data_IF_492438012392
#
_entry.id   IF_492438012392
#
_cell.length_a   1.000
_cell.length_b   1.000
_cell.length_c   1.000
_cell.angle_alpha   90.00
_cell.angle_beta   90.00
_cell.angle_gamma   90.00
#
_symmetry.space_group_name_H-M   'P 1'
#
loop_
_entity.id
_entity.type
_entity.pdbx_description
1 polymer ?
#
# COMPACT_ATOMS: atom_id res chain seq x y z
N UNK A 1 2.86 41.87 -34.42
CA UNK A 1 3.26 42.31 -33.75
C UNK A 1 2.31 42.30 -32.19
N UNK A 2 2.29 41.99 -31.55
CA UNK A 2 1.16 41.56 -30.85
C UNK A 2 1.83 42.18 -29.86
N UNK A 3 0.86 43.46 -29.04
CA UNK A 3 1.06 44.44 -28.02
C UNK A 3 0.26 43.40 -26.62
N UNK A 4 1.53 43.38 -25.63
CA UNK A 4 1.30 42.75 -24.44
C UNK A 4 1.46 43.87 -23.37
N UNK A 5 0.99 43.48 -22.61
CA UNK A 5 1.06 43.94 -20.70
C UNK A 5 0.56 44.80 -19.95
N UNK A 6 -0.56 45.26 -19.46
CA UNK A 6 -0.89 46.46 -18.85
C UNK A 6 -0.98 45.45 -17.55
N UNK A 7 -0.70 46.34 -16.79
CA UNK A 7 -0.74 45.71 -15.23
C UNK A 7 -0.10 46.77 -14.27
N UNK A 8 -0.04 47.96 -13.62
CA UNK A 8 0.91 48.52 -12.55
C UNK A 8 -0.33 48.76 -11.56
N UNK A 9 -0.39 47.80 -10.09
CA UNK A 9 -0.70 47.76 -8.75
C UNK A 9 0.25 48.80 -7.79
N UNK A 10 -0.81 49.25 -7.58
CA UNK A 10 -0.23 50.41 -6.45
C UNK A 10 -0.18 50.01 -4.90
N UNK A 11 0.73 50.81 -4.21
CA UNK A 11 0.45 51.44 -2.66
C UNK A 11 1.30 50.00 -1.69
N UNK A 12 2.33 50.23 -1.33
CA UNK A 12 2.97 49.94 -0.39
C UNK A 12 3.37 51.59 0.81
N UNK A 13 2.56 51.49 1.75
CA UNK A 13 3.19 52.87 2.97
C UNK A 13 3.15 52.14 3.85
N UNK A 14 3.61 52.58 5.69
CA UNK A 14 4.99 52.84 5.44
C UNK A 14 4.64 52.96 7.32
N UNK A 15 6.39 52.28 7.77
CA UNK A 15 6.55 52.85 9.04
C UNK A 15 6.15 52.25 10.41
N UNK A 16 7.48 51.67 11.09
CA UNK A 16 7.62 51.73 12.66
C UNK A 16 7.28 52.13 13.68
N UNK A 17 7.52 51.98 14.54
CA UNK A 17 8.77 52.20 16.09
C UNK A 17 7.77 51.85 17.01
N UNK A 18 8.68 50.91 18.15
CA UNK A 18 9.08 51.25 19.46
C UNK A 18 8.81 50.94 20.61
N UNK A 19 8.93 50.33 21.51
CA UNK A 19 9.88 50.42 23.02
C UNK A 19 8.87 51.07 24.21
N UNK A 20 8.56 49.67 24.93
CA UNK A 20 9.42 49.98 26.43
C UNK A 20 8.82 49.20 27.53
N UNK A 21 9.52 48.62 28.29
CA UNK A 21 9.76 48.57 30.09
C UNK A 21 8.78 48.78 30.93
N UNK A 22 8.28 48.26 31.51
CA UNK A 22 8.57 48.20 33.40
C UNK A 22 7.51 48.18 34.29
N UNK A 23 7.46 47.44 35.04
CA UNK A 23 7.47 47.60 37.17
C UNK A 23 5.86 47.69 37.53
N UNK A 24 6.08 46.70 38.07
CA UNK A 24 5.11 46.82 39.70
C UNK A 24 4.41 45.92 40.10
N UNK A 25 4.46 45.03 41.43
CA UNK A 25 4.78 44.83 42.27
C UNK A 25 4.36 44.09 43.22
N UNK A 26 5.11 43.38 44.64
CA UNK A 26 5.05 42.85 45.48
C UNK A 26 3.27 42.55 46.55
N UNK A 27 3.41 41.33 46.54
CA UNK A 27 3.26 40.95 48.03
C UNK A 27 2.61 39.20 48.06
N UNK A 28 3.38 38.46 48.93
CA UNK A 28 3.36 37.29 49.47
C UNK A 28 2.61 37.24 50.63
N UNK A 29 2.88 36.22 51.93
CA UNK A 29 2.96 34.96 51.38
C UNK A 29 1.49 33.84 52.20
N UNK A 30 1.31 32.74 52.41
CA UNK A 30 0.59 31.73 53.48
C UNK A 30 0.61 30.21 53.22
N UNK A 31 0.76 29.50 53.84
CA UNK A 31 1.79 28.51 54.39
C UNK A 31 1.47 26.95 53.90
N UNK A 32 2.02 25.88 54.24
CA UNK A 32 2.08 24.39 53.64
C UNK A 32 0.70 23.89 54.93
N UNK A 33 0.58 22.71 54.17
CA UNK A 33 0.30 21.69 55.15
C UNK A 33 -0.60 20.25 54.46
N UNK A 34 -0.33 18.92 53.81
CA UNK A 34 -1.12 18.00 53.80
C UNK A 34 -1.77 17.84 54.76
N UNK A 35 -3.09 16.94 54.50
CA UNK A 35 -3.35 15.63 55.32
C UNK A 35 -3.47 14.67 54.11
N UNK A 36 -3.00 13.33 54.29
CA UNK A 36 -3.59 12.13 54.05
C UNK A 36 -5.07 11.32 54.52
N UNK A 37 -5.16 10.50 53.69
CA UNK A 37 -6.03 9.01 54.30
C UNK A 37 -7.50 9.88 54.17
N UNK A 38 -8.17 8.71 53.27
CA UNK A 38 -9.74 8.67 53.24
C UNK A 38 -10.61 8.31 52.31
N UNK A 39 -9.73 7.89 50.84
CA UNK A 39 -10.36 7.10 49.91
C UNK A 39 -11.70 5.97 50.22
N UNK A 40 -13.02 6.16 50.45
CA UNK A 40 -13.99 5.69 50.46
C UNK A 40 -13.96 4.58 49.31
N UNK A 41 -14.31 3.64 48.65
CA UNK A 41 -14.54 2.77 47.91
C UNK A 41 -15.89 3.09 47.27
N UNK A 42 -15.73 3.80 45.97
CA UNK A 42 -16.80 3.66 44.95
C UNK A 42 -16.65 2.38 43.91
N UNK A 43 -17.06 1.54 43.50
CA UNK A 43 -16.70 0.71 42.69
C UNK A 43 -17.46 1.53 41.10
N UNK A 44 -16.73 1.99 40.40
CA UNK A 44 -16.92 1.94 38.79
C UNK A 44 -17.43 0.77 38.32
N UNK A 45 -18.27 1.33 37.38
CA UNK A 45 -18.48 -0.20 36.27
C UNK A 45 -17.05 -0.51 35.27
N UNK A 46 -16.56 -1.68 35.67
CA UNK A 46 -15.67 -1.95 34.46
C UNK A 46 -16.21 -1.80 32.68
N UNK A 47 -15.26 -0.72 32.51
CA UNK A 47 -14.58 -1.11 30.76
C UNK A 47 -13.83 -1.59 31.01
N UNK A 48 -13.80 -2.47 30.13
CA UNK A 48 -12.81 -3.64 29.72
C UNK A 48 -11.70 -2.65 29.49
N UNK A 49 -10.47 -2.48 29.91
CA UNK A 49 -9.30 -1.90 30.02
C UNK A 49 -8.50 -2.84 28.88
N UNK A 50 -8.42 -2.77 28.01
CA UNK A 50 -7.35 -3.22 26.85
C UNK A 50 -5.81 -2.55 27.14
N UNK A 51 -5.36 -3.36 28.37
CA UNK A 51 -4.40 -2.83 29.27
C UNK A 51 -2.73 -3.68 28.50
N UNK A 52 -3.27 -5.08 28.59
CA UNK A 52 -2.34 -5.81 27.60
C UNK A 52 -1.82 -5.07 26.56
N UNK A 53 -0.91 -4.75 25.91
CA UNK A 53 -0.13 -4.29 24.87
C UNK A 53 -0.96 -5.54 24.09
N UNK A 54 -1.61 -4.91 23.18
CA UNK A 54 -2.06 -5.82 21.82
C UNK A 54 -0.95 -6.85 21.13
N UNK A 55 0.27 -6.53 21.28
CA UNK A 55 1.68 -6.95 21.07
C UNK A 55 2.56 -7.77 21.62
N UNK A 56 2.12 -7.87 22.62
CA UNK A 56 3.34 -8.47 23.74
C UNK A 56 3.89 -10.43 23.41
N UNK A 57 2.86 -10.54 22.24
CA UNK A 57 3.59 -11.88 21.71
C UNK A 57 3.99 -11.84 20.36
N UNK A 58 4.46 -11.48 20.01
CA UNK A 58 5.35 -11.62 18.79
C UNK A 58 6.31 -12.85 19.65
N UNK A 59 5.57 -14.16 19.86
CA UNK A 59 6.57 -15.44 20.18
C UNK A 59 7.31 -15.70 19.06
N UNK A 60 8.47 -16.27 19.16
CA UNK A 60 9.17 -16.61 18.34
C UNK A 60 9.44 -17.48 17.56
N UNK A 61 7.93 -18.34 17.44
CA UNK A 61 7.33 -18.96 16.26
C UNK A 61 7.19 -18.50 14.83
N UNK A 62 6.83 -17.27 15.40
CA UNK A 62 5.93 -16.32 13.73
C UNK A 62 7.72 -15.87 13.30
N UNK A 63 8.89 -15.41 14.42
CA UNK A 63 10.18 -14.99 14.00
C UNK A 63 10.77 -16.23 12.81
N UNK A 64 10.25 -17.21 12.51
CA UNK A 64 11.14 -18.11 11.75
C UNK A 64 10.15 -17.42 10.12
N UNK A 65 9.11 -17.29 10.13
CA UNK A 65 8.58 -16.67 8.68
C UNK A 65 8.73 -14.92 8.23
N UNK A 66 9.13 -14.44 9.48
CA UNK A 66 9.52 -13.18 10.01
C UNK A 66 10.98 -13.07 8.83
N UNK A 67 12.27 -13.93 9.16
CA UNK A 67 13.21 -14.34 8.90
C UNK A 67 13.47 -13.98 6.91
N UNK A 68 12.18 -13.95 6.54
CA UNK A 68 12.08 -14.04 4.99
C UNK A 68 12.03 -12.53 4.44
N UNK A 69 11.99 -12.06 5.42
CA UNK A 69 11.64 -10.70 4.97
C UNK A 69 12.98 -9.28 5.43
N UNK A 70 13.91 -10.19 5.82
CA UNK A 70 15.06 -9.41 5.63
C UNK A 70 15.39 -8.95 4.57
N UNK A 71 16.44 -7.40 5.17
CA UNK A 71 16.19 -5.92 3.84
C UNK A 71 17.56 -7.01 2.83
N UNK A 72 17.02 -7.66 1.40
CA UNK A 72 18.19 -7.73 0.36
C UNK A 72 19.28 -6.96 0.48
N UNK A 73 20.50 -6.99 1.02
CA UNK A 73 21.68 -5.69 0.94
C UNK A 73 21.59 -4.97 -0.13
N UNK A 74 21.47 -3.56 0.09
CA UNK A 74 21.80 -2.72 -1.57
C UNK A 74 22.06 -3.27 -2.74
N UNK A 75 20.86 -3.97 -2.85
CA UNK A 75 21.45 -4.59 -4.32
C UNK A 75 20.72 -3.25 -5.56
N UNK A 76 20.63 -1.79 -4.86
CA UNK A 76 20.04 -1.00 -5.66
C UNK A 76 21.23 -0.62 -7.03
N UNK A 77 22.10 -0.82 -6.97
CA UNK A 77 23.14 -0.86 -8.20
C UNK A 77 24.34 -1.92 -8.87
N UNK A 78 23.58 -2.73 -9.69
CA UNK A 78 23.98 -4.29 -10.26
C UNK A 78 25.49 -3.86 -10.64
N UNK A 79 26.34 -2.39 -10.67
CA UNK A 79 27.84 -2.71 -10.97
C UNK A 79 28.45 -2.92 -9.90
N UNK A 80 27.92 -2.31 -8.34
CA UNK A 80 28.53 -2.87 -7.46
C UNK A 80 28.61 -4.04 -6.90
N UNK A 81 27.23 -4.57 -7.13
CA UNK A 81 27.25 -6.29 -7.36
C UNK A 81 27.75 -7.32 -7.79
N UNK A 82 28.12 -6.96 -9.08
CA UNK A 82 29.33 -7.78 -10.17
C UNK A 82 30.94 -7.25 -10.31
N UNK A 83 31.60 -8.02 -9.92
CA UNK A 83 32.87 -7.76 -9.86
C UNK A 83 33.48 -6.99 -11.02
N UNK A 84 34.40 -5.76 -11.06
CA UNK A 84 34.56 -4.96 -11.67
C UNK A 84 35.69 -5.35 -13.13
N UNK A 85 35.81 -6.31 -13.08
CA UNK A 85 36.20 -7.14 -14.14
C UNK A 85 35.69 -7.73 -15.60
N UNK A 86 33.99 -8.00 -14.76
CA UNK A 86 33.40 -8.07 -15.68
C UNK A 86 32.06 -7.08 -16.42
N UNK A 87 32.37 -5.51 -15.56
CA UNK A 87 31.66 -4.35 -16.09
C UNK A 87 33.09 -3.56 -16.98
N UNK A 88 34.42 -4.19 -16.86
CA UNK A 88 35.15 -3.43 -17.56
C UNK A 88 35.33 -4.60 -19.26
N UNK A 89 34.61 -5.27 -19.66
CA UNK A 89 34.01 -5.62 -21.03
C UNK A 89 32.97 -5.56 -21.29
N UNK A 90 31.97 -4.77 -21.31
CA UNK A 90 30.73 -4.23 -21.30
C UNK A 90 30.63 -3.12 -22.09
N UNK A 91 30.04 -3.27 -23.16
CA UNK A 91 29.57 -1.74 -23.46
C UNK A 91 28.42 -0.81 -22.70
N UNK A 92 28.72 0.11 -22.54
CA UNK A 92 27.93 1.58 -21.84
C UNK A 92 25.95 0.69 -21.96
N UNK A 93 25.53 0.60 -23.31
CA UNK A 93 24.46 0.39 -23.34
C UNK A 93 24.01 -1.09 -22.89
N UNK A 94 25.43 -1.85 -22.81
CA UNK A 94 24.64 -3.37 -21.96
C UNK A 94 24.83 -2.70 -20.38
N UNK A 95 25.66 -2.08 -19.90
CA UNK A 95 25.74 -1.69 -18.36
C UNK A 95 24.35 -1.18 -18.51
N UNK A 96 23.84 -0.31 -19.20
CA UNK A 96 22.55 0.54 -19.07
C UNK A 96 21.12 -0.92 -18.87
N UNK A 97 21.49 -1.51 -19.79
CA UNK A 97 20.42 -2.51 -20.09
C UNK A 97 20.20 -3.36 -18.45
N UNK A 98 21.62 -3.83 -17.99
CA UNK A 98 21.75 -4.48 -16.63
C UNK A 98 20.99 -3.61 -15.95
N UNK A 99 21.27 -2.82 -15.63
CA UNK A 99 20.69 -2.17 -14.46
C UNK A 99 19.16 -1.80 -14.57
N UNK A 100 18.55 -1.80 -15.61
CA UNK A 100 17.14 -1.43 -15.51
C UNK A 100 16.71 -3.15 -15.62
N UNK A 101 17.22 -4.37 -16.09
CA UNK A 101 16.94 -5.33 -15.51
C UNK A 101 17.05 -5.68 -14.03
N UNK A 102 17.67 -5.30 -13.47
CA UNK A 102 17.99 -5.19 -12.17
C UNK A 102 17.38 -4.38 -11.23
N UNK A 103 16.87 -3.44 -11.78
CA UNK A 103 15.95 -2.65 -11.45
C UNK A 103 14.75 -3.26 -11.33
N UNK A 104 13.90 -3.97 -12.80
CA UNK A 104 12.74 -4.93 -12.15
C UNK A 104 12.88 -6.07 -11.74
N UNK A 105 14.28 -6.60 -11.35
CA UNK A 105 14.35 -8.05 -10.48
C UNK A 105 14.32 -7.46 -8.74
N UNK A 106 14.78 -6.26 -8.65
CA UNK A 106 14.99 -5.86 -7.12
C UNK A 106 13.53 -4.96 -6.93
N UNK A 107 12.88 -4.13 -7.55
CA UNK A 107 11.30 -4.16 -7.11
C UNK A 107 10.67 -5.17 -6.94
N UNK A 108 10.36 -6.24 -8.05
CA UNK A 108 9.91 -7.81 -7.57
C UNK A 108 10.30 -7.70 -6.65
N UNK A 109 11.33 -8.14 -6.18
CA UNK A 109 11.45 -8.69 -4.68
C UNK A 109 11.09 -7.59 -3.45
N UNK A 110 11.08 -6.65 -3.60
CA UNK A 110 11.05 -5.45 -2.89
C UNK A 110 9.38 -5.72 -2.89
N UNK A 111 8.48 -5.82 -3.82
CA UNK A 111 6.99 -5.91 -3.75
C UNK A 111 6.55 -7.11 -3.21
N UNK A 112 7.63 -8.23 -3.48
CA UNK A 112 6.73 -9.49 -2.53
C UNK A 112 6.66 -9.70 -0.88
N UNK A 113 8.22 -8.36 -0.35
CA UNK A 113 8.28 -8.34 0.79
C UNK A 113 7.13 -7.63 0.92
N UNK A 114 6.43 -6.30 0.37
CA UNK A 114 5.44 -5.26 1.06
C UNK A 114 4.21 -6.41 1.26
N UNK A 115 3.83 -7.46 0.12
CA UNK A 115 2.52 -8.09 0.23
C UNK A 115 2.78 -9.23 1.73
N UNK A 116 4.01 -9.50 1.56
CA UNK A 116 4.11 -10.62 3.23
C UNK A 116 4.28 -9.48 4.16
N UNK A 117 4.62 -8.38 4.20
CA UNK A 117 4.46 -7.84 5.42
C UNK A 117 2.73 -7.22 5.13
N UNK A 118 2.08 -7.14 4.29
CA UNK A 118 0.54 -7.23 4.12
C UNK A 118 -0.22 -8.08 4.81
N UNK A 119 0.62 -9.39 4.41
CA UNK A 119 0.21 -10.46 4.88
C UNK A 119 0.30 -11.08 6.61
N UNK A 120 1.26 -10.79 6.88
CA UNK A 120 1.95 -11.47 8.21
C UNK A 120 1.54 -10.15 9.59
N UNK A 121 1.46 -8.83 9.11
CA UNK A 121 1.72 -8.41 10.18
C UNK A 121 -0.17 -7.61 10.45
N UNK A 122 -1.07 -7.58 9.09
CA UNK A 122 -2.43 -7.28 9.08
C UNK A 122 -3.08 -8.27 9.05
N UNK A 123 -3.00 -9.05 8.14
CA UNK A 123 -3.90 -10.19 7.73
C UNK A 123 -4.26 -10.80 8.33
N UNK A 124 -3.05 -11.79 9.01
CA UNK A 124 -2.92 -13.51 10.03
C UNK A 124 -3.54 -12.56 11.27
N UNK A 125 -3.04 -11.58 11.51
CA UNK A 125 -2.87 -10.92 12.71
C UNK A 125 -4.55 -10.27 13.14
N UNK A 126 -5.47 -9.62 12.24
CA UNK A 126 -6.44 -9.47 12.23
C UNK A 126 -7.95 -10.75 11.90
N UNK A 127 -6.77 -11.82 11.64
CA UNK A 127 -7.77 -12.54 11.48
C UNK A 127 -7.69 -13.92 12.91
N UNK A 128 -6.18 -13.76 13.83
CA UNK A 128 -6.09 -14.70 15.11
C UNK A 128 -6.34 -13.76 15.95
N UNK A 129 -6.80 -12.83 15.79
CA UNK A 129 -7.30 -11.83 17.20
C UNK A 129 -8.68 -11.49 16.76
N UNK A 130 -9.12 -12.18 15.78
CA UNK A 130 -10.27 -11.89 15.50
C UNK A 130 -11.38 -10.36 15.57
N UNK A 131 -10.35 -9.22 14.89
CA UNK A 131 -10.62 -8.00 14.91
C UNK A 131 -12.01 -7.74 13.84
N UNK A 132 -12.32 -8.43 12.70
CA UNK A 132 -13.47 -7.95 12.08
C UNK A 132 -14.12 -9.15 11.90
N UNK A 133 -15.81 -9.53 11.18
CA UNK A 133 -15.94 -10.24 10.67
C UNK A 133 -14.94 -11.20 9.56
N UNK A 134 -15.12 -12.22 9.50
CA UNK A 134 -14.44 -12.79 8.15
C UNK A 134 -15.04 -12.30 7.08
N UNK A 135 -15.87 -12.14 6.62
CA UNK A 135 -16.44 -11.68 5.50
C UNK A 135 -15.95 -10.14 5.35
N UNK A 136 -16.05 -9.61 6.31
CA UNK A 136 -15.53 -7.88 6.41
C UNK A 136 -13.70 -8.54 6.20
N UNK A 137 -13.19 -9.31 6.39
CA UNK A 137 -11.63 -9.71 6.13
C UNK A 137 -11.56 -10.15 4.74
N UNK A 138 -12.27 -10.75 4.10
CA UNK A 138 -12.16 -11.23 2.83
C UNK A 138 -12.67 -10.54 1.55
N UNK A 139 -13.27 -9.25 2.45
CA UNK A 139 -13.52 -8.05 1.53
C UNK A 139 -11.77 -7.36 1.49
N UNK A 140 -11.58 -7.55 2.48
CA UNK A 140 -10.15 -6.48 2.63
C UNK A 140 -8.93 -7.40 2.03
N UNK A 141 -9.18 -8.22 1.81
CA UNK A 141 -7.78 -9.11 1.18
C UNK A 141 -8.53 -10.16 0.62
N UNK A 142 -8.91 -10.39 -0.63
CA UNK A 142 -10.13 -11.17 -1.44
C UNK A 142 -9.46 -12.24 -1.88
N UNK A 143 -8.22 -12.57 -2.30
CA UNK A 143 -7.28 -13.48 -2.93
C UNK A 143 -5.32 -13.39 -2.33
N UNK A 144 -5.42 -12.50 -1.16
CA UNK A 144 -3.98 -12.04 -0.63
C UNK A 144 -2.62 -13.18 -1.15
N UNK A 145 -2.95 -14.46 -0.39
CA UNK A 145 -2.70 -15.89 -0.84
C UNK A 145 -2.40 -15.80 -1.96
N UNK A 146 -3.12 -15.93 -3.23
CA UNK A 146 -2.94 -16.43 -4.51
C UNK A 146 -2.06 -15.29 -5.12
N UNK A 147 -2.06 -13.85 -4.99
CA UNK A 147 -0.87 -12.62 -5.39
C UNK A 147 -0.13 -12.98 -4.75
N UNK A 148 0.17 -13.31 -2.89
CA UNK A 148 2.03 -13.55 -2.77
C UNK A 148 2.55 -14.40 -4.16
N UNK A 149 1.89 -15.70 -4.09
CA UNK A 149 2.22 -16.84 -4.74
C UNK A 149 2.53 -16.63 -5.90
N UNK A 150 1.59 -16.11 -6.90
CA UNK A 150 1.87 -15.55 -8.30
C UNK A 150 3.49 -14.58 -8.27
N UNK A 151 3.42 -13.48 -7.70
CA UNK A 151 4.89 -12.56 -7.43
C UNK A 151 5.82 -13.89 -6.67
N UNK A 152 5.48 -14.90 -6.16
CA UNK A 152 6.89 -15.61 -5.33
C UNK A 152 7.20 -16.77 -6.51
N UNK A 153 6.44 -16.94 -7.54
CA UNK A 153 6.43 -18.19 -8.22
C UNK A 153 7.26 -17.01 -9.38
N UNK A 154 7.35 -15.86 -9.45
CA UNK A 154 8.16 -14.91 -10.46
C UNK A 154 9.05 -15.08 -9.94
N UNK A 155 9.43 -14.48 -8.61
CA UNK A 155 10.74 -14.04 -8.20
C UNK A 155 11.44 -15.67 -7.90
N UNK A 156 11.09 -16.78 -8.20
CA UNK A 156 11.93 -18.06 -8.17
C UNK A 156 12.46 -18.10 -9.44
N UNK A 157 11.74 -17.84 -10.79
CA UNK A 157 11.88 -17.41 -12.22
C UNK A 157 13.15 -17.07 -11.85
N UNK A 158 12.97 -15.82 -11.65
CA UNK A 158 14.39 -14.52 -11.75
C UNK A 158 15.49 -15.39 -11.17
N UNK A 159 14.93 -15.80 -9.64
CA UNK A 159 16.14 -16.19 -9.21
C UNK A 159 16.95 -17.89 -9.77
N UNK A 160 16.20 -18.35 -10.03
CA UNK A 160 16.92 -19.47 -11.49
C UNK A 160 17.81 -18.85 -12.74
N UNK A 161 17.05 -18.03 -13.48
CA UNK A 161 17.89 -17.33 -14.26
C UNK A 161 19.42 -16.36 -13.80
N UNK A 162 19.26 -16.40 -12.52
CA UNK A 162 20.45 -15.49 -12.12
C UNK A 162 21.63 -16.18 -11.55
N UNK A 163 21.30 -17.56 -11.27
CA UNK A 163 21.91 -18.64 -10.90
C UNK A 163 22.77 -19.43 -12.23
N UNK A 164 22.20 -19.14 -13.08
CA UNK A 164 22.97 -19.47 -14.58
C UNK A 164 23.90 -18.64 -14.88
N UNK A 165 24.05 -17.61 -14.13
CA UNK A 165 25.41 -16.61 -14.48
C UNK A 165 25.29 -15.23 -13.75
N UNK A 166 26.58 -14.15 -13.89
CA UNK A 166 26.18 -12.66 -13.52
C UNK A 166 25.80 -11.80 -14.72
N UNK A 167 25.78 -12.85 -15.74
CA UNK A 167 25.31 -12.39 -17.04
C UNK A 167 24.03 -12.79 -17.42
N UNK A 168 22.49 -12.07 -17.55
CA UNK A 168 21.75 -12.53 -17.91
C UNK A 168 22.15 -11.93 -19.65
N UNK A 169 21.47 -12.88 -20.13
CA UNK A 169 21.56 -12.31 -22.09
C UNK A 169 19.79 -12.31 -22.12
N UNK A 170 19.20 -13.30 -22.56
CA UNK A 170 18.03 -13.23 -22.80
C UNK A 170 16.97 -13.15 -21.60
N UNK A 171 16.24 -12.17 -21.69
CA UNK A 171 14.98 -12.34 -20.49
C UNK A 171 13.62 -12.23 -21.35
N UNK A 172 13.66 -12.41 -22.69
CA UNK A 172 12.46 -12.28 -23.30
C UNK A 172 11.22 -13.15 -22.78
N UNK A 173 11.83 -14.38 -23.02
CA UNK A 173 11.45 -15.68 -22.51
C UNK A 173 10.74 -15.85 -20.98
N UNK A 174 11.24 -14.82 -20.04
CA UNK A 174 10.55 -14.71 -19.02
C UNK A 174 10.17 -13.65 -18.99
N UNK A 175 10.06 -12.82 -19.16
CA UNK A 175 8.75 -11.68 -19.70
C UNK A 175 7.79 -12.35 -20.18
N UNK A 176 7.66 -12.97 -21.34
CA UNK A 176 6.21 -13.93 -21.98
C UNK A 176 5.72 -14.37 -21.24
N UNK A 177 6.55 -15.65 -20.39
CA UNK A 177 5.85 -16.49 -18.86
C UNK A 177 4.86 -16.13 -18.33
N UNK A 178 5.45 -14.58 -18.25
CA UNK A 178 4.73 -13.76 -17.02
C UNK A 178 3.51 -13.36 -17.65
N UNK A 179 3.81 -12.54 -18.43
CA UNK A 179 3.06 -11.23 -18.93
C UNK A 179 2.01 -11.85 -20.42
N UNK A 180 2.27 -12.79 -20.50
CA UNK A 180 1.51 -13.44 -21.56
C UNK A 180 0.99 -15.11 -21.57
N UNK A 181 0.26 -15.06 -22.47
CA UNK A 181 -0.49 -16.45 -22.36
C UNK A 181 -1.14 -16.56 -21.37
N UNK A 182 -0.90 -17.71 -20.54
CA UNK A 182 -1.42 -18.50 -18.91
C UNK A 182 -1.21 -17.32 -18.07
N UNK A 183 0.43 -16.99 -18.12
CA UNK A 183 0.81 -16.13 -16.80
C UNK A 183 -0.08 -14.88 -17.13
N UNK A 184 -0.26 -14.23 -17.97
CA UNK A 184 -1.16 -13.25 -18.59
C UNK A 184 -2.65 -13.34 -17.62
N UNK A 185 -3.24 -14.29 -17.92
CA UNK A 185 -4.31 -14.57 -17.79
C UNK A 185 -4.75 -14.62 -16.36
N UNK A 186 -3.91 -15.67 -15.42
CA UNK A 186 -3.68 -15.41 -14.19
C UNK A 186 -3.22 -14.27 -13.58
N UNK A 187 -2.28 -13.69 -13.41
CA UNK A 187 -1.88 -12.33 -13.14
C UNK A 187 -3.24 -11.33 -13.73
N UNK A 188 -3.61 -11.05 -14.25
CA UNK A 188 -4.75 -10.32 -14.45
C UNK A 188 -5.69 -10.62 -14.02
N UNK A 189 -6.34 -11.52 -13.59
CA UNK A 189 -7.54 -11.91 -12.62
C UNK A 189 -7.41 -11.68 -11.71
N UNK A 190 -6.19 -12.05 -11.00
CA UNK A 190 -5.68 -12.00 -9.22
C UNK A 190 -5.45 -10.97 -9.14
N UNK A 191 -4.88 -9.95 -9.63
CA UNK A 191 -4.54 -8.30 -9.21
C UNK A 191 -5.89 -7.58 -9.74
N UNK A 192 -6.64 -7.63 -10.69
CA UNK A 192 -8.06 -7.21 -10.68
C UNK A 192 -8.98 -7.47 -9.89
N UNK A 193 -8.93 -8.79 -9.19
CA UNK A 193 -9.73 -9.24 -8.03
C UNK A 193 -9.03 -8.43 -6.78
N UNK A 194 -8.19 -8.52 -6.69
CA UNK A 194 -7.33 -7.61 -5.15
C UNK A 194 -7.80 -5.87 -5.62
N UNK A 195 -7.18 -5.58 -6.83
CA UNK A 195 -7.09 -4.26 -7.01
C UNK A 195 -8.73 -3.62 -6.63
N UNK A 196 -9.50 -4.14 -7.01
CA UNK A 196 -11.30 -3.96 -7.50
C UNK A 196 -11.61 -3.60 -6.09
N UNK A 197 -11.35 -3.62 -4.50
CA UNK A 197 -11.87 -3.61 -3.66
C UNK A 197 -11.29 -2.31 -2.63
N UNK A 198 -10.29 -2.22 -3.37
CA UNK A 198 -9.17 -1.32 -2.29
C UNK A 198 -9.44 -0.09 -1.85
N UNK A 199 -10.47 0.84 -2.80
CA UNK A 199 -11.46 1.89 -2.19
C UNK A 199 -12.43 1.24 -1.20
N UNK A 200 -12.72 0.43 -1.27
CA UNK A 200 -13.68 0.01 -0.44
C UNK A 200 -13.24 -1.00 1.19
N UNK A 201 -12.08 -1.38 0.44
CA UNK A 201 -11.19 -1.75 2.50
C UNK A 201 -10.89 -0.17 2.78
N UNK A 202 -10.33 0.83 2.15
CA UNK A 202 -9.91 1.40 2.93
C UNK A 202 -10.78 2.39 3.55
N UNK A 203 -11.88 2.80 2.81
CA UNK A 203 -13.34 3.23 3.64
C UNK A 203 -13.81 2.70 4.96
N UNK A 204 -13.71 1.13 4.96
CA UNK A 204 -13.90 -0.17 6.35
C UNK A 204 -12.82 0.39 7.51
N UNK A 205 -11.68 0.12 6.51
CA UNK A 205 -10.67 0.45 7.61
C UNK A 205 -10.73 1.71 8.61
N UNK A 206 -10.99 2.94 7.77
CA UNK A 206 -11.10 4.07 8.36
C UNK A 206 -12.42 4.28 9.12
N UNK A 207 -13.46 3.50 8.51
CA UNK A 207 -14.68 3.69 9.92
C UNK A 207 -14.17 2.67 10.58
N UNK A 208 -13.46 1.72 10.93
CA UNK A 208 -13.28 1.15 12.10
C UNK A 208 -12.94 1.78 12.86
N UNK A 209 -11.55 2.45 12.46
CA UNK A 209 -10.45 3.00 13.37
C UNK A 209 -10.79 4.06 13.90
N UNK A 210 -12.44 5.06 13.15
CA UNK A 210 -12.65 5.92 13.68
C UNK A 210 -13.39 5.22 15.32
N UNK A 211 -14.45 4.34 14.64
CA UNK A 211 -15.41 3.84 15.78
C UNK A 211 -15.22 2.71 17.19
N UNK A 212 -13.64 2.26 16.65
CA UNK A 212 -13.39 1.12 17.90
C UNK A 212 -11.95 0.96 18.12
N UNK A 213 -11.86 2.18 19.34
CA UNK A 213 -10.50 2.20 19.77
C UNK A 213 -9.30 1.08 19.63
N UNK A 214 -10.18 -0.16 20.15
CA UNK A 214 -9.21 -1.22 19.77
C UNK A 214 -8.42 -1.54 18.65
N UNK A 215 -9.47 -1.33 17.52
CA UNK A 215 -9.00 -1.53 16.24
C UNK A 215 -8.06 -0.28 15.84
N UNK A 216 -8.05 0.90 16.47
CA UNK A 216 -7.40 2.28 16.33
C UNK A 216 -5.91 1.84 16.44
N UNK A 217 -6.20 1.39 18.02
CA UNK A 217 -4.50 0.90 18.37
C UNK A 217 -3.84 0.22 17.79
N UNK A 218 -4.73 -1.41 17.38
CA UNK A 218 -4.11 -2.29 17.01
C UNK A 218 -3.41 -1.56 15.12
N UNK A 219 -4.19 -0.68 14.69
CA UNK A 219 -3.86 -0.28 13.41
C UNK A 219 -2.41 0.48 13.93
N UNK A 220 -2.05 1.43 14.98
CA UNK A 220 -1.26 2.29 14.89
C UNK A 220 0.12 1.64 15.16
N UNK A 221 -0.15 0.55 16.35
CA UNK A 221 0.50 -0.42 16.81
C UNK A 221 1.33 -1.48 15.46
N UNK A 222 0.76 -1.75 14.85
CA UNK A 222 1.05 -2.86 13.23
C UNK A 222 1.54 -1.17 12.35
N UNK A 223 1.32 -0.27 12.07
CA UNK A 223 1.85 0.65 11.57
C UNK A 223 3.16 0.77 11.96
N UNK A 224 3.79 0.83 13.27
CA UNK A 224 4.62 1.18 13.75
C UNK A 224 5.73 -0.13 13.83
N UNK A 225 5.20 -1.04 13.21
CA UNK A 225 6.17 -1.93 13.30
C UNK A 225 7.66 -1.97 11.99
N UNK A 226 8.75 -2.48 12.37
CA UNK A 226 9.74 -1.91 11.70
C UNK A 226 10.05 -2.69 10.37
N UNK A 227 9.27 -3.44 9.97
CA UNK A 227 9.23 -4.05 9.06
C UNK A 227 8.14 -3.00 8.25
N UNK A 228 7.31 -2.21 8.10
CA UNK A 228 6.30 -1.64 6.97
C UNK A 228 7.41 -0.66 7.21
N UNK A 229 8.58 -0.46 7.75
CA UNK A 229 9.46 0.70 6.79
C UNK A 229 8.74 2.38 6.43
N UNK A 230 8.09 2.35 7.66
CA UNK A 230 7.20 3.62 7.59
C UNK A 230 6.03 3.96 6.34
N UNK A 231 5.81 3.01 5.54
CA UNK A 231 4.54 2.73 5.09
C UNK A 231 3.47 2.70 5.94
N UNK A 232 2.11 2.88 5.54
CA UNK A 232 0.94 3.19 6.05
C UNK A 232 0.21 1.76 5.90
N UNK A 233 -0.63 1.10 6.30
CA UNK A 233 -1.63 0.15 5.60
C UNK A 233 -2.15 0.55 4.20
N UNK A 234 -2.48 1.75 3.95
CA UNK A 234 -2.64 2.65 2.76
C UNK A 234 -1.96 2.29 1.91
N UNK A 235 -0.96 2.38 1.96
CA UNK A 235 0.65 2.83 0.73
C UNK A 235 0.96 0.95 0.65
N UNK A 236 0.63 0.35 1.66
CA UNK A 236 0.96 -1.41 1.35
C UNK A 236 -0.48 -1.82 1.05
N UNK A 237 -1.56 -1.09 0.55
CA UNK A 237 -2.14 -2.22 -0.18
C UNK A 237 -2.89 -1.55 -1.28
N UNK A 238 -2.67 -0.59 -2.08
CA UNK A 238 -1.96 0.05 -3.22
C UNK A 238 -0.70 -0.20 -3.62
N UNK A 239 -0.05 -0.73 -3.33
CA UNK A 239 1.43 -1.25 -3.70
C UNK A 239 1.19 -1.97 -4.85
N UNK A 240 0.23 -2.85 -5.20
CA UNK A 240 -0.21 -3.99 -6.53
C UNK A 240 -0.50 -3.25 -7.43
N UNK A 241 -1.22 -1.81 -7.42
CA UNK A 241 -1.92 -1.54 -8.52
C UNK A 241 -1.05 -0.70 -8.81
N UNK A 242 -0.06 0.51 -7.95
CA UNK A 242 1.13 0.91 -8.40
C UNK A 242 1.92 -0.14 -9.08
N UNK A 243 2.83 -0.90 -9.09
CA UNK A 243 3.72 -2.19 -9.07
C UNK A 243 2.90 -2.30 -10.73
N UNK A 244 1.94 -2.56 -11.08
CA UNK A 244 1.22 -3.12 -12.91
C UNK A 244 1.60 -1.37 -13.21
N UNK A 245 1.88 -0.89 -12.84
CA UNK A 245 2.08 0.99 -13.33
C UNK A 245 3.48 0.81 -13.80
N UNK A 246 4.34 0.48 -13.40
CA UNK A 246 5.84 -0.05 -13.45
C UNK A 246 6.26 -0.61 -14.54
N UNK A 247 5.47 -2.10 -14.59
CA UNK A 247 6.13 -2.94 -15.68
C UNK A 247 6.49 -2.64 -17.12
N UNK A 248 5.50 -1.89 -17.53
CA UNK A 248 5.71 -1.03 -19.20
C UNK A 248 6.47 0.16 -19.21
N UNK A 249 6.94 0.86 -17.83
CA UNK A 249 7.70 1.68 -17.83
C UNK A 249 9.46 1.02 -18.03
N UNK A 250 9.60 0.10 -17.19
CA UNK A 250 10.20 -0.80 -17.24
C UNK A 250 10.76 -1.03 -18.56
N UNK A 251 10.05 -1.69 -18.94
CA UNK A 251 9.82 -2.88 -19.97
C UNK A 251 10.36 -2.03 -21.00
N UNK A 252 10.01 -0.65 -21.62
CA UNK A 252 10.15 0.17 -22.03
C UNK A 252 11.47 0.92 -22.24
N UNK A 253 11.96 0.83 -20.86
CA UNK A 253 13.37 1.30 -20.70
C UNK A 253 14.52 0.29 -21.02
N UNK A 254 14.11 -1.22 -20.77
CA UNK A 254 15.18 -2.39 -21.30
C UNK A 254 14.88 -2.31 -22.50
N UNK A 255 13.59 -2.11 -23.32
CA UNK A 255 13.55 -2.06 -24.89
C UNK A 255 14.83 -1.10 -25.58
N UNK A 256 14.38 0.44 -25.02
CA UNK A 256 15.43 1.30 -25.27
C UNK A 256 17.40 0.69 -25.70
N UNK A 257 17.44 -0.60 -24.33
CA UNK A 257 19.39 -0.57 -24.33
C UNK A 257 18.86 -1.96 -25.28
N UNK A 258 18.10 -2.60 -25.81
CA UNK A 258 18.34 -4.03 -26.41
C UNK A 258 18.06 -3.60 -28.09
N UNK A 259 19.02 -4.36 -28.58
CA UNK A 259 18.99 -4.79 -30.00
C UNK A 259 18.09 -4.76 -30.72
N UNK A 260 17.83 -3.74 -31.60
CA UNK A 260 16.42 -4.12 -32.59
C UNK A 260 16.54 -5.46 -33.61
N UNK A 261 15.34 -5.60 -33.96
CA UNK A 261 15.23 -6.40 -34.91
C UNK A 261 15.89 -7.75 -34.57
N UNK A 262 15.76 -8.23 -33.58
CA UNK A 262 16.44 -9.47 -32.36
C UNK A 262 15.05 -10.37 -32.16
N UNK A 263 15.30 -11.70 -32.03
CA UNK A 263 14.06 -12.38 -31.19
C UNK A 263 13.85 -12.17 -30.14
N UNK A 264 14.91 -11.58 -28.96
CA UNK A 264 14.12 -11.08 -28.00
C UNK A 264 13.78 -9.67 -27.81
N UNK A 265 14.12 -9.03 -28.79
CA UNK A 265 13.64 -7.57 -28.75
C UNK A 265 12.03 -7.32 -29.23
N UNK A 266 11.31 -8.82 -30.12
CA UNK A 266 10.16 -8.55 -30.50
C UNK A 266 9.69 -9.35 -29.44
N UNK A 267 10.10 -10.47 -29.13
CA UNK A 267 9.43 -11.41 -27.55
C UNK A 267 9.11 -9.89 -26.14
N UNK A 268 10.27 -8.82 -26.21
CA UNK A 268 10.48 -7.82 -24.98
C UNK A 268 8.82 -7.13 -25.78
N UNK A 269 8.98 -6.72 -27.01
CA UNK A 269 8.08 -5.56 -27.61
C UNK A 269 6.18 -6.29 -27.18
N UNK A 270 6.53 -7.51 -27.75
CA UNK A 270 5.23 -8.48 -27.32
C UNK A 270 4.84 -8.54 -25.92
N UNK A 271 5.96 -8.36 -24.73
CA UNK A 271 5.73 -8.53 -23.00
C UNK A 271 5.40 -6.74 -23.07
N UNK A 272 5.84 -5.79 -23.44
CA UNK A 272 5.54 -4.26 -23.03
C UNK A 272 4.18 -4.09 -23.36
N UNK A 273 3.55 -4.94 -24.73
CA UNK A 273 2.16 -4.59 -25.21
C UNK A 273 1.23 -5.50 -23.92
N UNK A 274 1.85 -6.51 -23.85
CA UNK A 274 0.70 -7.26 -22.88
C UNK A 274 0.68 -6.62 -21.32
N UNK A 275 1.45 -6.07 -20.99
CA UNK A 275 1.78 -5.50 -19.72
C UNK A 275 0.72 -4.34 -19.60
N UNK A 276 0.54 -3.62 -20.50
CA UNK A 276 -0.22 -2.41 -21.03
C UNK A 276 -1.57 -2.73 -21.27
N UNK A 277 -2.06 -4.23 -21.65
CA UNK A 277 -3.33 -4.42 -21.74
C UNK A 277 -3.66 -4.95 -20.73
N UNK A 278 -2.91 -5.88 -19.49
CA UNK A 278 -3.14 -6.13 -18.13
C UNK A 278 -3.40 -5.28 -17.34
N UNK A 279 -2.73 -3.80 -17.34
CA UNK A 279 -3.34 -2.76 -16.29
C UNK A 279 -4.39 -2.16 -17.11
N UNK A 280 -4.59 -2.20 -18.29
CA UNK A 280 -6.09 -1.82 -19.00
C UNK A 280 -7.21 -2.46 -18.36
N UNK A 281 -7.02 -3.63 -18.09
CA UNK A 281 -7.98 -4.76 -17.68
C UNK A 281 -8.40 -4.28 -15.94
N UNK A 282 -7.18 -4.43 -15.31
CA UNK A 282 -7.24 -4.31 -13.83
C UNK A 282 -7.57 -2.86 -13.99
N UNK A 283 -7.42 -1.60 -14.78
CA UNK A 283 -8.01 -0.55 -14.15
C UNK A 283 -9.53 -0.47 -14.74
N UNK A 284 -10.11 -1.04 -15.86
CA UNK A 284 -11.47 -0.97 -15.61
C UNK A 284 -12.09 -1.75 -14.98
N UNK A 285 -11.63 -3.13 -14.36
CA UNK A 285 -12.25 -4.23 -13.56
C UNK A 285 -12.33 -2.98 -12.11
N UNK A 286 -11.11 -2.32 -11.30
CA UNK A 286 -11.43 -1.30 -10.11
C UNK A 286 -12.68 -0.72 -10.55
N UNK A 287 -12.45 0.24 -11.68
CA UNK A 287 -13.65 1.07 -11.93
C UNK A 287 -14.94 0.69 -12.39
N UNK A 288 -15.25 -0.41 -12.71
CA UNK A 288 -16.17 -1.17 -12.62
C UNK A 288 -17.02 -1.52 -11.33
N UNK A 289 -16.22 -2.13 -10.61
CA UNK A 289 -16.51 -2.56 -9.18
C UNK A 289 -16.78 -0.84 -7.99
N UNK A 290 -15.97 0.25 -8.50
CA UNK A 290 -16.36 1.03 -7.64
C UNK A 290 -17.65 2.03 -8.08
N UNK A 291 -17.64 1.62 -9.04
CA UNK A 291 -19.04 2.48 -9.95
C UNK A 291 -20.20 1.74 -9.35
N UNK A 292 -20.09 0.61 -9.73
CA UNK A 292 -21.66 -0.94 -9.25
C UNK A 292 -21.23 -0.23 -7.63
N UNK A 293 -20.63 -0.32 -6.60
CA UNK A 293 -20.61 0.09 -5.39
C UNK A 293 -21.20 0.96 -5.32
N UNK A 294 -20.95 2.18 -5.83
CA UNK A 294 -21.34 3.54 -5.78
C UNK A 294 -22.76 3.71 -6.12
N UNK A 295 -23.45 3.05 -7.24
CA UNK A 295 -25.09 2.68 -7.68
C UNK A 295 -25.79 2.08 -6.36
N UNK A 296 -25.36 0.91 -6.00
CA UNK A 296 -25.53 0.60 -4.50
C UNK A 296 -25.99 1.45 -3.05
N UNK A 297 -25.23 1.52 -3.13
CA UNK A 297 -25.43 2.96 -2.02
C UNK A 297 -26.62 4.16 -2.46
N UNK A 298 -26.74 4.49 -3.89
CA UNK A 298 -27.59 5.30 -4.24
C UNK A 298 -29.04 4.67 -4.11
N UNK A 299 -29.15 3.61 -4.39
CA UNK A 299 -30.43 2.68 -4.42
C UNK A 299 -31.12 2.37 -3.49
N UNK A 300 -29.81 2.21 -2.26
CA UNK A 300 -30.23 1.58 -0.56
C UNK A 300 -31.36 2.54 -0.35
N UNK A 301 -31.19 4.19 -0.44
CA UNK A 301 -32.21 5.07 0.54
C UNK A 301 -33.07 4.94 -0.42
N UNK A 302 -33.88 4.81 -1.65
CA UNK A 302 -35.09 5.34 -2.53
C UNK A 302 -35.84 4.72 -3.23
N UNK A 303 -36.00 3.40 -2.31
CA UNK A 303 -36.89 2.18 -2.99
C UNK A 303 -37.65 1.80 -1.80
N UNK A 304 -37.49 2.10 -0.49
CA UNK A 304 -39.16 1.50 0.19
C UNK A 304 -40.12 2.65 0.17
N UNK A 305 -41.60 1.88 -0.44
CA UNK A 305 -42.64 2.34 -0.63
C UNK A 305 -42.66 2.39 0.97
N UNK A 306 -43.76 3.60 0.97
CA UNK A 306 -43.97 4.52 2.18
C UNK A 306 -45.60 3.14 3.03
N UNK A 307 -45.26 2.52 4.25
CA UNK A 307 -46.14 1.82 4.89
C UNK A 307 -47.23 2.53 4.44
N UNK A 308 -48.34 1.40 3.60
CA UNK A 308 -49.92 1.46 3.31
C UNK A 308 -50.47 2.07 5.10
N UNK A 309 -51.02 3.01 4.58
CA UNK A 309 -52.25 3.41 5.58
C UNK A 309 -53.30 2.68 5.83
N UNK A 310 -53.35 2.04 6.60
CA UNK A 310 -54.50 0.98 6.73
C UNK A 310 -55.57 2.23 7.29
N UNK A 311 -56.68 1.92 6.29
CA UNK A 311 -57.75 2.98 6.58
C UNK A 311 -58.67 3.13 7.42
N UNK A 312 -58.84 3.84 8.31
CA UNK A 312 -59.42 4.11 9.59
C UNK A 312 -60.67 3.52 9.86
N UNK A 313 -61.37 2.46 10.53
CA UNK A 313 -62.31 2.35 10.73
C UNK A 313 -63.38 3.25 11.38
N UNK A 314 -63.42 4.61 10.38
CA UNK A 314 -65.09 5.46 11.28
C UNK A 314 -66.02 4.88 10.34
N UNK A 315 -67.03 4.17 11.28
CA UNK A 315 -68.27 4.34 10.89
C UNK A 315 -69.40 3.70 12.43
N UNK A 316 -69.50 4.69 13.53
CA UNK A 316 -70.85 5.37 13.76
C UNK A 316 -71.53 3.95 13.79
N UNK A 317 -72.20 3.51 15.42
CA UNK A 317 -73.32 4.43 16.17
C UNK A 317 -73.11 3.94 17.72
#
# INVERSE_FOLDING_TARGET
MDVATEAARLHQSASSSASSLSTRSLENPTPPFTPKMGRRSIKSPSLGFCTDALLPHLLEEDLGQLLDLEPEPDAQNWQHTVGKDVVAGLSQREIDRREVINELFVMEASHLRMLRVLDLIFYQWMKKENLMPREELARLFPNLPELIEIHNSWREAIRKLREEGPIIRDIGDLMLAWFDGPGREELQQVAAQFCSYQSIALGLIKTKQCKESCFQLFMQEAESHPRCRWLQFRDLIMSEMQLLTKYPLLLESVLKHTEGGTAEHEKLCQAWDQCREILKYVSEAVKQTENRHRLEGLVSPSLQPPPKASPEHADCI
#
